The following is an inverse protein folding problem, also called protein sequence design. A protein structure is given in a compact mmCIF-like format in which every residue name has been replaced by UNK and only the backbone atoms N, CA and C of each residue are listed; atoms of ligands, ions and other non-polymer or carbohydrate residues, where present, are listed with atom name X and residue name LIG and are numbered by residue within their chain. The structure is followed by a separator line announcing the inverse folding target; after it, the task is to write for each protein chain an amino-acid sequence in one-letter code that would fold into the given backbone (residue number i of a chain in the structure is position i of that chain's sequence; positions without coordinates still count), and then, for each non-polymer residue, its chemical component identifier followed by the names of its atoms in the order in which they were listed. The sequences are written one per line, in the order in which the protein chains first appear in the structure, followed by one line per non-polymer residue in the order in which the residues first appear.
data_IF_576353495099
#
_entry.id   IF_576353495099
#
_cell.length_a   1.000
_cell.length_b   1.000
_cell.length_c   1.000
_cell.angle_alpha   90.00
_cell.angle_beta   90.00
_cell.angle_gamma   90.00
#
_symmetry.space_group_name_H-M   'P 1'
#
loop_
_entity.id
_entity.type
_entity.pdbx_description
1 polymer ?
#
# COMPACT_ATOMS: atom_id res chain seq x y z
N UNK A 1 -13.29 5.00 -0.08
CA UNK A 1 -12.42 4.40 0.70
C UNK A 1 -12.18 3.31 1.04
N UNK A 2 -11.00 2.59 1.14
CA UNK A 2 -11.02 1.63 1.75
C UNK A 2 -9.83 1.53 3.20
N UNK A 3 -10.51 0.88 4.17
CA UNK A 3 -9.57 0.59 5.24
C UNK A 3 -8.71 -0.29 4.98
N UNK A 4 -7.35 0.55 5.56
CA UNK A 4 -6.42 -0.69 5.38
C UNK A 4 -6.44 -1.80 6.23
N UNK A 5 -7.07 -2.17 6.67
CA UNK A 5 -7.15 -3.77 7.08
C UNK A 5 -7.48 -4.37 6.21
N UNK A 6 -8.28 -3.83 4.91
CA UNK A 6 -8.84 -4.52 3.97
C UNK A 6 -7.71 -4.85 2.90
N UNK A 7 -6.76 -4.10 2.79
CA UNK A 7 -5.39 -5.00 1.99
C UNK A 7 -4.84 -5.88 1.77
N UNK A 8 -5.19 -6.83 2.43
CA UNK A 8 -4.43 -8.37 2.45
C UNK A 8 -5.30 -8.94 2.13
N UNK A 9 -6.80 -8.26 1.98
CA UNK A 9 -7.72 -9.43 0.85
C UNK A 9 -7.31 -9.09 -0.60
N UNK A 10 -6.82 -7.60 -0.46
CA UNK A 10 -6.69 -6.90 -2.01
C UNK A 10 -5.33 -7.31 -2.68
N UNK A 11 -4.69 -7.86 -1.48
CA UNK A 11 -2.84 -8.52 -2.07
C UNK A 11 -2.68 -9.60 -0.95
N UNK A 12 -3.14 -10.65 -1.69
CA UNK A 12 -3.03 -11.83 -0.58
C UNK A 12 -2.07 -12.20 -0.31
N UNK A 13 -1.50 -12.88 0.78
CA UNK A 13 0.42 -13.41 1.33
C UNK A 13 0.48 -12.56 1.88
N UNK A 14 -0.05 -10.78 1.92
CA UNK A 14 0.33 -8.99 2.90
C UNK A 14 -0.46 -9.44 4.06
N UNK A 15 0.38 -8.76 5.15
CA UNK A 15 -0.31 -8.72 6.59
C UNK A 15 -0.79 -7.56 7.24
N UNK A 16 -1.32 -7.49 7.65
CA UNK A 16 -1.49 -6.07 8.38
C UNK A 16 -0.76 -5.19 8.91
N UNK A 17 0.17 -5.58 9.44
CA UNK A 17 1.46 -5.60 10.05
C UNK A 17 2.52 -4.63 8.60
N UNK A 18 2.86 -5.50 7.94
CA UNK A 18 3.70 -5.19 6.30
C UNK A 18 2.94 -3.81 5.96
N UNK A 19 1.19 -3.48 5.91
CA UNK A 19 1.25 -2.28 4.94
C UNK A 19 0.96 -1.31 6.25
N UNK A 20 1.16 -1.58 7.61
CA UNK A 20 1.31 -0.62 8.68
C UNK A 20 2.88 -0.06 8.30
N UNK A 21 3.72 -1.04 8.35
CA UNK A 21 5.24 -0.52 8.10
C UNK A 21 5.75 0.29 6.80
N UNK A 22 4.79 0.01 5.46
CA UNK A 22 4.93 0.55 4.30
C UNK A 22 4.68 1.89 4.53
N UNK A 23 3.40 2.64 5.36
CA UNK A 23 3.15 3.57 5.36
C UNK A 23 4.31 4.25 6.19
N UNK A 24 4.58 3.81 7.34
CA UNK A 24 5.48 4.17 8.31
C UNK A 24 6.75 4.60 7.55
N UNK A 25 7.04 3.82 6.74
CA UNK A 25 8.50 3.92 6.22
C UNK A 25 8.31 5.15 4.18
N UNK A 26 7.04 5.39 4.20
CA UNK A 26 6.81 6.59 3.20
C UNK A 26 6.46 5.50 2.02
N UNK A 27 6.49 4.10 1.49
CA UNK A 27 7.06 3.38 0.84
C UNK A 27 5.72 2.67 0.20
N UNK A 28 4.59 3.00 0.62
CA UNK A 28 3.13 2.66 0.65
C UNK A 28 2.49 3.25 -0.11
N UNK A 29 0.80 3.31 -0.69
CA UNK A 29 0.01 4.29 -0.74
C UNK A 29 0.27 5.17 -0.23
N UNK A 30 -0.37 6.56 -0.51
CA UNK A 30 -0.78 7.37 0.35
C UNK A 30 -2.16 7.24 0.75
N UNK A 31 -2.13 7.78 2.08
CA UNK A 31 -3.47 7.48 2.87
C UNK A 31 -4.13 8.90 3.39
N UNK A 32 -5.40 8.62 3.80
CA UNK A 32 -6.45 9.31 4.70
C UNK A 32 -6.21 9.05 5.85
N UNK A 33 -5.99 9.58 7.26
CA UNK A 33 -6.10 9.51 8.49
C UNK A 33 -7.31 9.63 9.42
N UNK A 34 -8.22 9.11 9.57
CA UNK A 34 -9.17 9.62 10.66
C UNK A 34 -9.07 9.24 12.26
N UNK A 35 -8.48 9.95 13.04
CA UNK A 35 -8.27 9.64 14.12
C UNK A 35 -7.25 8.18 13.98
N UNK A 36 -7.45 7.25 14.71
CA UNK A 36 -6.80 6.21 14.80
C UNK A 36 -6.88 4.74 13.60
N UNK A 37 -7.72 5.27 12.70
CA UNK A 37 -7.78 4.56 11.48
C UNK A 37 -7.29 5.11 10.11
N UNK A 38 -6.53 4.19 9.67
CA UNK A 38 -6.02 4.35 8.05
C UNK A 38 -7.28 4.11 6.81
N UNK A 39 -7.41 4.78 6.03
CA UNK A 39 -7.96 4.47 4.57
C UNK A 39 -7.03 4.59 3.53
N UNK A 40 -7.24 3.98 2.16
CA UNK A 40 -6.54 4.44 1.04
C UNK A 40 -7.17 4.81 0.45
N UNK A 41 -7.27 5.52 -1.05
CA UNK A 41 -8.16 6.07 -2.13
C UNK A 41 -7.75 4.79 -3.07
N UNK A 42 -8.86 4.05 -3.99
CA UNK A 42 -8.41 3.57 -4.89
C UNK A 42 -7.20 3.85 -6.19
N UNK A 43 -7.44 5.55 -6.51
CA UNK A 43 -6.30 6.00 -7.33
C UNK A 43 -5.07 6.21 -6.55
N UNK A 44 -4.90 6.43 -5.20
CA UNK A 44 -3.86 6.11 -4.60
C UNK A 44 -3.38 4.91 -4.63
N UNK A 45 -3.65 3.85 -4.11
CA UNK A 45 -3.22 2.38 -4.76
C UNK A 45 -2.82 2.12 -6.12
N UNK A 46 -3.85 2.48 -6.73
CA UNK A 46 -3.64 2.34 -8.43
C UNK A 46 -1.98 2.85 -9.06
N UNK A 47 -1.99 4.75 -8.16
CA UNK A 47 -0.40 5.12 -8.95
C UNK A 47 0.64 4.03 -7.82
N UNK A 48 0.03 3.22 -6.70
CA UNK A 48 1.06 2.81 -6.10
C UNK A 48 1.89 1.41 -6.80
N UNK A 49 0.63 1.16 -7.19
CA UNK A 49 0.30 -0.55 -8.09
C UNK A 49 1.39 -0.05 -9.36
N UNK A 50 1.12 1.35 -10.00
CA UNK A 50 1.86 1.42 -11.26
C UNK A 50 3.64 1.65 -11.05
N UNK A 51 3.93 2.71 -9.52
CA UNK A 51 5.00 2.85 -9.08
C UNK A 51 5.94 1.49 -8.74
N UNK A 52 5.20 0.90 -8.23
CA UNK A 52 5.75 -0.55 -8.15
C UNK A 52 6.31 -1.77 -8.93
N UNK A 53 5.56 -1.52 -10.14
CA UNK A 53 5.80 -3.02 -10.81
C UNK A 53 7.12 -2.64 -11.83
N UNK A 54 7.56 -3.95 -11.51
CA UNK A 54 8.94 -4.26 -12.06
C UNK A 54 9.23 -5.21 -12.97
N UNK A 55 9.74 -5.40 -14.22
CA UNK A 55 9.55 -5.66 -15.64
C UNK A 55 10.75 -7.00 -15.61
N UNK A 56 11.87 -6.82 -14.33
CA UNK A 56 12.78 -7.92 -13.92
C UNK A 56 13.32 -7.64 -12.59
N UNK A 57 13.56 -9.13 -11.83
CA UNK A 57 13.89 -8.99 -10.62
C UNK A 57 14.83 -7.90 -10.12
N UNK A 58 16.25 -8.23 -11.11
CA UNK A 58 17.21 -6.93 -10.79
C UNK A 58 17.09 -5.77 -10.53
N UNK A 59 16.17 -5.18 -10.97
CA UNK A 59 15.70 -3.91 -11.19
C UNK A 59 15.12 -3.51 -9.67
N UNK A 60 16.15 -2.11 -8.82
CA UNK A 60 15.81 -1.96 -7.76
C UNK A 60 14.29 -1.30 -7.81
N UNK A 61 13.17 -0.87 -6.70
CA UNK A 61 12.46 -0.31 -7.21
C UNK A 61 13.10 1.36 -6.59
N UNK A 62 12.32 2.63 -7.73
CA UNK A 62 13.11 3.15 -7.41
C UNK A 62 12.33 4.55 -6.47
#
# INVERSE_FOLDING_TARGET
MIPASEMKERFPGTTDGFWGQLRIQGNGPKFVKVGRKVFYRQEDIDVWVASNTLERTDQAAS
#
